data_IF_482560024199
#
_entry.id   IF_482560024199
#
_cell.length_a   1.000
_cell.length_b   1.000
_cell.length_c   1.000
_cell.angle_alpha   90.00
_cell.angle_beta   90.00
_cell.angle_gamma   90.00
#
_symmetry.space_group_name_H-M   'P 1'
#
loop_
_entity.id
_entity.type
_entity.pdbx_description
1 polymer ?
#
# COMPACT_ATOMS: atom_id res chain seq x y z
N UNK A 1 20.63 -18.30 -31.12
CA UNK A 1 19.20 -18.47 -30.72
C UNK A 1 19.15 -17.04 -29.62
N UNK A 2 18.32 -16.47 -30.58
CA UNK A 2 18.12 -14.74 -30.36
C UNK A 2 17.34 -14.84 -28.79
N UNK A 3 17.49 -14.80 -27.72
CA UNK A 3 16.81 -14.74 -26.57
C UNK A 3 15.44 -13.79 -26.78
N UNK A 4 14.62 -14.76 -26.34
CA UNK A 4 12.92 -13.86 -26.59
C UNK A 4 12.95 -12.84 -25.32
N UNK A 5 13.36 -11.68 -25.66
CA UNK A 5 13.01 -10.74 -25.02
C UNK A 5 11.42 -10.83 -23.78
N UNK A 6 11.65 -11.27 -22.58
CA UNK A 6 10.18 -11.50 -21.90
C UNK A 6 9.78 -10.25 -21.90
N UNK A 7 8.64 -9.98 -22.27
CA UNK A 7 7.94 -8.19 -22.10
C UNK A 7 7.09 -8.81 -20.56
N UNK A 8 8.06 -7.90 -19.72
CA UNK A 8 8.01 -7.69 -18.44
C UNK A 8 6.64 -6.81 -18.05
N UNK A 9 6.66 -5.65 -18.01
CA UNK A 9 5.68 -4.65 -18.71
C UNK A 9 4.25 -4.80 -18.98
N UNK A 10 3.00 -4.99 -18.52
CA UNK A 10 1.90 -4.85 -18.94
C UNK A 10 1.40 -3.85 -20.10
N UNK A 11 2.20 -2.60 -20.67
CA UNK A 11 2.22 -1.56 -21.16
C UNK A 11 2.34 -1.80 -22.75
N UNK A 12 3.36 -2.98 -22.79
CA UNK A 12 4.17 -3.54 -23.59
C UNK A 12 3.67 -4.80 -24.57
N UNK A 13 1.98 -5.20 -23.69
CA UNK A 13 1.48 -5.76 -24.12
C UNK A 13 -0.04 -5.11 -24.65
N UNK A 14 -0.25 -4.29 -23.82
CA UNK A 14 -1.80 -3.78 -24.23
C UNK A 14 -1.73 -2.36 -24.05
N UNK A 15 -2.93 -1.85 -24.98
CA UNK A 15 -3.34 -0.21 -24.78
C UNK A 15 -3.48 0.39 -23.82
N UNK A 16 -3.29 0.68 -22.61
CA UNK A 16 -3.97 1.29 -21.28
C UNK A 16 -4.79 2.16 -21.50
N UNK A 17 -4.93 2.65 -22.93
CA UNK A 17 -5.58 4.16 -23.07
C UNK A 17 -7.01 3.23 -23.60
N UNK A 18 -7.02 2.18 -24.17
CA UNK A 18 -8.26 1.85 -24.54
C UNK A 18 -9.19 1.02 -23.49
N UNK A 19 -10.45 1.20 -23.75
CA UNK A 19 -11.23 0.66 -22.37
C UNK A 19 -11.01 -1.15 -22.10
N UNK A 20 -11.09 -1.43 -23.34
CA UNK A 20 -11.24 -2.98 -23.32
C UNK A 20 -9.66 -3.78 -22.96
N UNK A 21 -8.62 -3.32 -23.71
CA UNK A 21 -7.61 -3.90 -23.69
C UNK A 21 -6.61 -2.99 -22.35
N UNK A 22 -7.03 -2.06 -21.67
CA UNK A 22 -7.25 -1.19 -20.54
C UNK A 22 -7.87 -1.95 -19.11
N UNK A 23 -9.04 -3.09 -19.52
CA UNK A 23 -9.30 -3.43 -18.53
C UNK A 23 -8.66 -4.59 -18.31
N UNK A 24 -8.43 -5.11 -19.83
CA UNK A 24 -7.36 -6.89 -19.28
C UNK A 24 -6.18 -6.75 -18.55
N UNK A 25 -5.89 -5.27 -19.13
CA UNK A 25 -4.05 -5.13 -18.24
C UNK A 25 -4.71 -4.81 -16.51
N UNK A 26 -5.83 -3.99 -16.31
CA UNK A 26 -6.11 -3.89 -15.22
C UNK A 26 -6.30 -5.40 -14.10
N UNK A 27 -7.30 -5.65 -14.58
CA UNK A 27 -6.88 -7.25 -14.36
C UNK A 27 -6.11 -7.83 -13.86
N UNK A 28 -5.38 -7.60 -14.85
CA UNK A 28 -3.67 -8.81 -14.51
C UNK A 28 -3.38 -8.22 -13.82
N UNK A 29 -2.83 -6.48 -12.94
CA UNK A 29 -2.43 -5.98 -12.09
C UNK A 29 -3.00 -6.09 -10.71
N UNK A 30 -4.42 -6.33 -10.89
CA UNK A 30 -5.71 -6.15 -10.01
C UNK A 30 -5.32 -7.99 -9.09
N UNK A 31 -5.37 -8.73 -9.65
CA UNK A 31 -5.32 -10.39 -9.79
C UNK A 31 -3.31 -11.13 -9.65
N UNK A 32 -3.03 -10.38 -10.05
CA UNK A 32 -1.42 -11.05 -10.13
C UNK A 32 -0.48 -10.31 -8.95
N UNK A 33 -0.86 -10.86 -7.46
CA UNK A 33 0.13 -10.45 -6.13
C UNK A 33 2.00 -10.66 -6.71
N UNK A 34 2.60 -9.96 -6.24
CA UNK A 34 4.16 -10.39 -6.31
C UNK A 34 4.06 -11.59 -5.31
N UNK A 35 4.92 -12.50 -6.41
CA UNK A 35 4.94 -14.47 -5.70
C UNK A 35 6.40 -14.08 -4.49
N UNK A 36 6.28 -14.69 -3.12
CA UNK A 36 6.59 -14.63 -2.13
C UNK A 36 8.56 -15.42 -2.52
N UNK A 37 8.97 -13.83 -2.05
CA UNK A 37 10.81 -14.41 -1.63
C UNK A 37 10.85 -13.84 -0.32
N UNK A 38 11.75 -14.84 0.12
CA UNK A 38 12.14 -14.95 1.89
C UNK A 38 12.68 -12.84 2.02
N UNK A 39 12.08 -12.54 2.77
CA UNK A 39 12.06 -11.01 2.99
C UNK A 39 12.26 -10.06 2.84
N UNK A 40 11.14 -9.94 1.39
CA UNK A 40 10.60 -8.81 0.96
C UNK A 40 9.49 -8.39 0.77
N UNK A 41 8.88 -8.66 1.99
CA UNK A 41 7.44 -8.51 2.43
C UNK A 41 7.04 -6.82 2.73
N UNK A 42 7.79 -6.20 3.18
CA UNK A 42 7.73 -4.42 2.35
C UNK A 42 7.72 -4.25 0.85
N UNK A 43 8.38 -4.51 0.32
CA UNK A 43 8.58 -4.12 -0.96
C UNK A 43 6.97 -4.80 -1.76
N UNK A 44 6.73 -5.88 -1.25
CA UNK A 44 6.05 -6.68 -2.09
C UNK A 44 4.35 -5.62 -1.76
N UNK A 45 4.18 -5.62 -0.53
CA UNK A 45 3.04 -5.06 0.15
C UNK A 45 3.30 -3.18 -0.69
N UNK A 46 4.49 -3.11 -0.91
CA UNK A 46 4.66 -1.23 -1.52
C UNK A 46 3.81 -2.04 -2.99
N UNK A 47 4.43 -2.96 -3.73
CA UNK A 47 4.23 -3.09 -5.24
C UNK A 47 2.93 -3.73 -5.48
N UNK A 48 1.77 -4.19 -4.21
CA UNK A 48 0.70 -4.26 -4.55
C UNK A 48 -0.27 -3.27 -4.09
N UNK A 49 0.12 -2.42 -3.18
CA UNK A 49 -0.70 -1.14 -2.78
C UNK A 49 -0.11 -0.64 -4.53
N UNK A 50 0.58 -0.42 -4.95
CA UNK A 50 0.97 1.05 -6.00
C UNK A 50 0.28 -0.07 -7.37
N UNK A 51 -0.25 -1.39 -7.75
CA UNK A 51 -0.68 -2.26 -8.43
C UNK A 51 -2.49 -1.43 -8.14
N UNK A 52 -3.00 -1.73 -7.20
CA UNK A 52 -4.35 -1.22 -6.52
C UNK A 52 -4.61 0.30 -6.90
N UNK A 53 -3.64 0.73 -6.74
CA UNK A 53 -3.84 2.42 -7.36
C UNK A 53 -4.08 2.73 -8.67
N UNK A 54 -2.68 2.42 -9.49
CA UNK A 54 -2.49 1.53 -10.84
C UNK A 54 -4.00 1.74 -11.00
N UNK A 55 -4.44 0.44 -11.00
CA UNK A 55 -5.63 0.27 -11.40
C UNK A 55 -6.92 0.75 -11.22
N UNK A 56 -6.91 1.64 -9.92
CA UNK A 56 -7.82 2.63 -9.85
C UNK A 56 -7.76 3.94 -10.59
N UNK A 57 -6.95 4.35 -10.96
CA UNK A 57 -6.47 5.48 -11.52
C UNK A 57 -5.70 6.22 -12.60
N UNK A 58 -4.96 5.22 -13.62
CA UNK A 58 -4.30 4.87 -14.43
C UNK A 58 -4.37 4.91 -15.56
N UNK A 59 -5.36 3.87 -15.85
CA UNK A 59 -5.90 3.21 -16.84
C UNK A 59 -6.88 4.29 -17.92
N UNK A 60 -7.11 4.51 -19.36
CA UNK A 60 -8.78 4.76 -19.94
C UNK A 60 -7.88 5.98 -20.17
N UNK A 61 -8.50 7.22 -21.04
CA UNK A 61 -8.40 7.94 -22.30
C UNK A 61 -7.92 9.31 -21.27
N UNK A 62 -8.28 9.36 -19.88
CA UNK A 62 -7.72 10.24 -19.49
C UNK A 62 -7.14 9.80 -17.65
N UNK A 63 -7.25 8.52 -18.27
CA UNK A 63 -5.74 7.78 -16.86
C UNK A 63 -4.57 8.53 -16.57
N UNK A 64 -4.37 8.30 -15.31
CA UNK A 64 -3.13 9.52 -14.67
C UNK A 64 -1.88 9.10 -15.25
N UNK A 65 -1.50 7.67 -16.53
CA UNK A 65 -0.49 6.96 -17.23
C UNK A 65 -0.38 8.02 -18.13
N UNK A 66 -1.06 9.05 -18.76
CA UNK A 66 -1.33 9.85 -19.56
C UNK A 66 -0.50 11.31 -19.66
N UNK A 67 0.11 11.18 -18.10
CA UNK A 67 0.36 12.85 -17.57
C UNK A 67 1.78 12.54 -18.08
N UNK A 68 2.35 13.47 -18.02
CA UNK A 68 4.10 13.62 -17.82
C UNK A 68 5.21 13.45 -17.05
N UNK A 69 4.53 14.14 -16.12
CA UNK A 69 5.08 13.31 -14.50
C UNK A 69 5.02 12.36 -13.69
N UNK A 70 4.24 11.22 -14.42
CA UNK A 70 4.32 9.70 -13.80
C UNK A 70 5.42 8.71 -14.80
N UNK A 71 5.58 9.43 -15.89
CA UNK A 71 7.02 9.03 -17.10
C UNK A 71 8.13 9.84 -16.08
N UNK A 72 8.40 10.85 -15.88
CA UNK A 72 9.10 11.12 -15.30
C UNK A 72 9.67 10.80 -13.81
N UNK A 73 8.35 10.30 -13.07
CA UNK A 73 8.21 9.71 -11.71
C UNK A 73 9.06 8.48 -11.42
N UNK A 74 8.69 7.75 -12.96
CA UNK A 74 8.93 6.10 -13.10
C UNK A 74 10.61 5.98 -13.87
N UNK A 75 10.94 6.97 -14.48
CA UNK A 75 12.56 7.18 -14.72
C UNK A 75 13.35 7.39 -13.63
N UNK A 76 12.76 7.91 -12.34
CA UNK A 76 13.77 8.53 -11.33
C UNK A 76 12.94 7.27 -10.19
N UNK A 77 11.70 6.65 -10.37
CA UNK A 77 11.77 5.55 -9.47
C UNK A 77 11.77 4.19 -10.12
N UNK A 78 12.55 3.25 -9.72
CA UNK A 78 12.19 2.17 -10.17
C UNK A 78 10.98 1.23 -9.42
N UNK A 79 10.71 1.47 -8.15
CA UNK A 79 9.28 0.99 -7.77
C UNK A 79 8.34 1.25 -8.54
N UNK A 80 8.10 2.58 -9.10
CA UNK A 80 7.04 2.50 -9.30
C UNK A 80 6.94 2.28 -11.50
N UNK A 81 8.06 1.63 -12.07
CA UNK A 81 7.72 1.33 -13.10
C UNK A 81 7.70 -0.33 -12.76
N UNK A 82 8.30 -0.56 -11.69
CA UNK A 82 8.36 -2.57 -11.62
C UNK A 82 7.17 -2.74 -11.27
N UNK A 83 6.12 -1.43 -10.70
CA UNK A 83 4.70 -2.21 -10.13
C UNK A 83 3.84 -2.28 -11.57
N UNK A 84 4.15 -1.77 -12.76
CA UNK A 84 3.91 -2.05 -13.86
C UNK A 84 4.22 -3.77 -14.28
N UNK A 85 4.67 -4.62 -13.64
CA UNK A 85 5.02 -5.50 -14.19
C UNK A 85 4.24 -7.21 -14.14
N UNK A 86 4.46 -7.51 -15.09
CA UNK A 86 3.47 -8.40 -15.11
C UNK A 86 3.95 -10.16 -14.03
N UNK A 87 3.33 -10.48 -13.24
CA UNK A 87 3.44 -11.40 -12.10
C UNK A 87 2.93 -12.65 -12.45
N UNK A 88 2.83 -13.41 -13.13
CA UNK A 88 2.10 -14.72 -13.83
C UNK A 88 2.80 -16.07 -12.57
N UNK A 89 1.84 -16.48 -12.79
CA UNK A 89 1.96 -18.12 -12.27
C UNK A 89 2.80 -19.14 -12.90
N UNK A 90 2.72 -18.67 -14.10
CA UNK A 90 3.57 -20.46 -14.95
C UNK A 90 5.14 -19.66 -14.39
N UNK A 91 5.25 -21.16 -14.26
CA UNK A 91 7.28 -21.30 -14.17
C UNK A 91 8.15 -20.01 -14.93
N UNK A 92 8.42 -20.14 -15.87
CA UNK A 92 8.70 -18.85 -16.73
C UNK A 92 8.21 -17.16 -16.41
N UNK A 93 6.80 -17.41 -16.06
CA UNK A 93 6.64 -16.04 -15.48
C UNK A 93 7.13 -15.70 -14.17
N UNK A 94 7.22 -16.27 -13.41
CA UNK A 94 7.96 -16.31 -11.60
C UNK A 94 9.05 -16.43 -12.05
N UNK A 95 9.89 -16.70 -12.38
CA UNK A 95 11.30 -16.90 -12.40
C UNK A 95 11.66 -15.04 -13.63
N UNK A 96 11.19 -15.06 -14.30
CA UNK A 96 11.35 -13.37 -15.01
C UNK A 96 10.72 -12.66 -14.29
N UNK A 97 9.85 -12.47 -13.12
CA UNK A 97 9.66 -11.48 -11.81
C UNK A 97 10.46 -11.73 -10.72
N UNK A 98 11.02 -12.61 -10.64
CA UNK A 98 12.23 -13.00 -9.74
C UNK A 98 13.08 -12.46 -9.90
N UNK A 99 13.37 -12.69 -11.21
CA UNK A 99 14.63 -11.68 -11.71
C UNK A 99 14.47 -10.30 -11.68
N UNK A 100 13.43 -9.40 -12.22
CA UNK A 100 12.97 -8.00 -12.31
C UNK A 100 13.24 -7.92 -10.28
N UNK A 101 12.74 -8.20 -9.49
CA UNK A 101 12.44 -8.06 -8.13
C UNK A 101 14.23 -7.89 -7.68
N UNK A 102 15.03 -8.89 -8.55
CA UNK A 102 16.48 -9.27 -7.97
C UNK A 102 17.11 -7.64 -8.43
N UNK A 103 16.45 -7.61 -9.17
CA UNK A 103 17.32 -6.57 -10.41
C UNK A 103 17.26 -4.86 -9.77
N UNK A 104 15.84 -4.81 -9.55
CA UNK A 104 15.33 -3.80 -8.65
C UNK A 104 15.65 -3.50 -7.52
N UNK A 105 15.75 -4.87 -6.34
CA UNK A 105 16.50 -4.78 -5.09
C UNK A 105 18.22 -4.29 -5.06
N UNK A 106 18.70 -4.74 -6.41
CA UNK A 106 19.70 -4.53 -6.41
C UNK A 106 20.58 -2.92 -6.21
N UNK A 107 19.39 -2.42 -7.66
CA UNK A 107 19.45 -1.02 -8.08
C UNK A 107 19.17 -0.34 -6.44
N UNK A 108 17.86 -0.60 -5.76
CA UNK A 108 17.72 0.35 -4.52
C UNK A 108 18.22 0.19 -2.93
N UNK A 109 19.79 -1.50 -2.93
CA UNK A 109 19.92 -1.62 -2.18
C UNK A 109 21.06 -0.42 -1.27
N UNK A 110 21.76 0.17 -2.17
CA UNK A 110 22.34 0.97 -1.09
C UNK A 110 21.99 2.35 -0.83
N UNK A 111 20.42 2.57 -1.51
CA UNK A 111 19.95 4.04 -0.24
C UNK A 111 18.50 3.17 -0.17
N UNK A 112 18.03 2.32 -0.03
CA UNK A 112 16.82 2.26 0.90
C UNK A 112 16.85 0.70 1.36
N UNK A 113 18.07 0.08 0.84
CA UNK A 113 17.62 -1.56 1.79
C UNK A 113 16.61 -2.04 1.24
N UNK A 114 16.49 -1.78 0.13
CA UNK A 114 15.00 -2.36 -0.30
C UNK A 114 14.56 -3.86 0.13
N UNK A 115 15.46 -4.96 0.22
CA UNK A 115 15.24 -6.51 -0.15
C UNK A 115 14.85 -6.65 1.75
N UNK A 116 15.39 -5.55 2.57
CA UNK A 116 14.91 -6.24 4.44
C UNK A 116 13.95 -4.53 4.62
N UNK A 117 13.63 -3.58 4.35
CA UNK A 117 12.95 -2.08 4.39
C UNK A 117 11.84 -2.53 4.86
N UNK A 118 11.13 -2.08 5.72
CA UNK A 118 9.90 -2.79 5.49
C UNK A 118 8.75 -1.64 4.91
N UNK A 119 7.42 -1.75 4.89
CA UNK A 119 6.73 -1.26 3.99
C UNK A 119 6.51 0.36 4.30
N UNK A 120 7.00 0.95 5.75
CA UNK A 120 6.88 2.23 6.40
C UNK A 120 7.74 2.72 5.34
N UNK A 121 8.93 2.29 5.50
CA UNK A 121 9.89 2.81 5.26
C UNK A 121 10.05 3.24 3.67
N UNK A 122 9.61 2.24 3.01
CA UNK A 122 9.52 2.37 1.47
C UNK A 122 8.44 3.62 1.16
N UNK A 123 7.26 3.03 1.89
CA UNK A 123 6.08 3.94 1.84
C UNK A 123 6.41 5.33 1.72
N UNK A 124 7.16 5.87 2.95
CA UNK A 124 7.41 7.32 3.26
C UNK A 124 9.34 7.81 3.40
N UNK A 125 9.39 6.98 2.23
CA UNK A 125 11.10 7.29 1.77
C UNK A 125 10.84 8.74 1.46
N UNK A 126 12.38 9.03 0.99
CA UNK A 126 12.56 10.29 0.27
C UNK A 126 12.41 10.34 -1.61
N UNK A 127 12.47 8.99 -1.60
CA UNK A 127 12.28 8.55 -3.23
C UNK A 127 10.69 8.81 -3.47
N UNK A 128 10.02 7.79 -2.79
CA UNK A 128 8.70 7.95 -2.68
C UNK A 128 7.68 8.99 -2.64
N UNK A 129 8.38 10.27 -1.79
CA UNK A 129 7.57 11.53 -1.41
C UNK A 129 7.64 12.06 -2.63
N UNK A 130 9.09 12.30 -3.15
CA UNK A 130 9.43 13.18 -4.01
C UNK A 130 9.17 12.77 -5.30
N UNK A 131 8.41 11.83 -5.59
CA UNK A 131 8.60 11.27 -7.12
C UNK A 131 7.13 10.63 -7.10
N UNK A 132 6.02 10.45 -6.11
CA UNK A 132 5.12 10.22 -6.17
C UNK A 132 3.73 10.76 -5.08
N UNK A 133 4.03 10.75 -3.82
CA UNK A 133 3.02 11.27 -2.85
C UNK A 133 3.07 13.05 -2.70
N UNK A 134 3.63 13.31 -3.12
CA UNK A 134 4.01 15.19 -3.86
C UNK A 134 2.85 15.62 -5.01
N UNK A 135 2.86 14.72 -5.13
CA UNK A 135 2.04 14.88 -6.75
C UNK A 135 0.73 16.04 -6.56
N UNK A 136 0.47 16.37 -7.30
CA UNK A 136 -0.99 17.64 -7.49
C UNK A 136 -2.28 16.90 -7.71
N UNK A 137 -2.22 15.53 -7.94
CA UNK A 137 -3.93 14.80 -7.98
C UNK A 137 -3.98 13.67 -6.82
N UNK A 138 -2.67 13.65 -5.93
CA UNK A 138 -2.36 13.04 -4.70
C UNK A 138 -2.20 14.04 -3.52
N UNK A 139 -2.43 15.22 -3.78
CA UNK A 139 -2.45 16.16 -2.68
C UNK A 139 -3.87 16.57 -2.33
N UNK A 140 -3.53 16.31 -0.74
CA UNK A 140 -5.16 16.52 -0.15
C UNK A 140 -6.01 18.26 0.34
N UNK A 141 -4.74 18.66 -0.18
CA UNK A 141 -5.06 20.20 -0.14
C UNK A 141 -4.85 20.86 -1.07
N UNK A 142 -5.26 21.96 -1.47
CA UNK A 142 -5.06 22.96 -2.33
C UNK A 142 -3.65 24.11 -1.90
N UNK A 143 -2.74 24.50 -2.30
CA UNK A 143 -1.60 25.38 -1.57
C UNK A 143 -2.21 26.23 -0.57
N UNK A 144 -1.63 25.64 0.85
CA UNK A 144 -1.73 26.50 1.91
C UNK A 144 -1.50 28.08 2.07
N UNK A 145 -2.86 28.92 2.17
CA UNK A 145 -2.31 30.46 2.33
C UNK A 145 -2.58 30.86 3.46
N UNK A 146 -1.28 31.76 3.89
CA UNK A 146 -0.95 32.74 4.81
C UNK A 146 -2.10 33.70 5.24
N UNK A 147 -2.74 33.84 6.37
CA UNK A 147 -3.67 34.93 6.84
C UNK A 147 -3.15 36.05 7.22
N UNK A 148 -3.39 37.80 6.88
CA UNK A 148 -4.18 37.97 5.91
C UNK A 148 -4.29 38.06 4.44
N UNK A 149 -2.35 37.63 4.38
CA UNK A 149 -1.74 38.22 3.66
C UNK A 149 -1.97 37.46 2.28
N UNK A 150 -2.81 36.51 1.85
CA UNK A 150 -2.59 35.59 1.04
C UNK A 150 -1.97 34.75 0.49
N UNK A 151 -0.59 35.12 0.30
CA UNK A 151 0.48 34.46 0.42
C UNK A 151 0.83 32.92 0.00
N UNK A 152 1.06 32.41 -0.81
CA UNK A 152 0.85 30.73 -0.85
C UNK A 152 2.31 30.51 0.18
N UNK A 153 1.98 29.48 0.89
CA UNK A 153 3.30 28.78 1.53
C UNK A 153 3.86 28.15 0.56
N UNK A 154 5.08 27.83 0.51
CA UNK A 154 5.62 27.04 -0.35
C UNK A 154 6.36 26.07 0.39
N UNK A 155 5.97 24.70 -0.23
CA UNK A 155 6.44 23.30 0.87
C UNK A 155 7.43 22.82 -0.70
N UNK A 156 8.30 22.31 0.24
CA UNK A 156 9.45 20.98 -0.25
C UNK A 156 8.32 20.10 -0.62
N UNK A 157 8.64 19.23 -1.78
CA UNK A 157 7.95 17.65 -2.08
C UNK A 157 7.52 16.81 -0.97
N UNK A 158 9.01 17.11 0.32
CA UNK A 158 9.02 15.92 1.09
C UNK A 158 7.51 16.73 2.18
N UNK A 159 7.92 17.94 2.41
CA UNK A 159 6.77 18.57 3.30
C UNK A 159 5.02 17.74 2.99
N UNK A 160 5.20 18.11 1.90
CA UNK A 160 4.05 17.94 0.85
C UNK A 160 3.09 16.74 1.13
N UNK A 161 4.31 15.98 0.55
CA UNK A 161 4.07 14.29 1.27
C UNK A 161 3.25 13.86 2.42
N UNK A 162 4.12 14.74 3.32
CA UNK A 162 4.09 14.24 5.27
C UNK A 162 3.00 14.60 5.22
N UNK A 163 2.62 16.16 4.41
CA UNK A 163 1.35 16.81 5.41
C UNK A 163 0.15 16.07 4.73
N UNK A 164 0.34 15.67 3.62
CA UNK A 164 -1.14 14.95 2.98
C UNK A 164 -0.75 13.58 3.48
N UNK A 165 -0.17 12.87 4.83
CA UNK A 165 -0.68 11.67 5.30
C UNK A 165 -1.52 12.26 6.71
N UNK A 166 -2.75 11.25 6.58
CA UNK A 166 -3.82 11.71 8.26
C UNK A 166 -3.22 11.00 8.98
N UNK A 167 -2.85 10.94 9.89
CA UNK A 167 -2.36 10.42 11.56
C UNK A 167 -4.22 9.75 12.13
N UNK A 168 -3.84 9.09 12.11
CA UNK A 168 -5.22 8.27 13.28
C UNK A 168 -4.53 7.63 14.30
N UNK A 169 -4.15 8.39 15.82
CA UNK A 169 -3.39 7.72 16.51
C UNK A 169 -4.74 7.01 17.56
N UNK A 170 -5.19 6.28 17.64
CA UNK A 170 -6.40 5.74 18.31
C UNK A 170 -5.32 5.26 20.18
N UNK A 171 -3.95 4.94 19.69
CA UNK A 171 -2.85 4.10 21.27
C UNK A 171 -2.99 5.61 22.46
N UNK A 172 -3.48 7.18 21.12
CA UNK A 172 -2.96 8.13 22.66
C UNK A 172 -4.54 9.14 22.81
N UNK A 173 -5.54 8.36 21.57
CA UNK A 173 -6.99 8.68 21.83
C UNK A 173 -7.66 7.76 21.87
N UNK A 174 -8.26 7.05 22.04
CA UNK A 174 -9.10 5.53 21.59
C UNK A 174 -10.47 5.86 21.03
N UNK A 175 -11.17 6.83 21.53
CA UNK A 175 -12.53 7.30 20.73
C UNK A 175 -12.21 8.14 19.61
N UNK A 176 -11.51 8.30 19.24
CA UNK A 176 -10.92 9.13 17.89
C UNK A 176 -11.61 8.29 16.85
N UNK A 177 -12.59 8.92 15.73
CA UNK A 177 -12.93 8.14 14.48
C UNK A 177 -12.30 9.05 13.63
N UNK A 178 -12.77 7.67 12.17
CA UNK A 178 -11.44 8.21 11.06
C UNK A 178 -12.27 9.76 10.75
N UNK A 179 -13.54 9.90 10.53
CA UNK A 179 -14.35 10.91 10.01
C UNK A 179 -13.38 12.36 10.95
N UNK A 180 -13.40 12.15 12.30
CA UNK A 180 -13.13 13.77 12.98
C UNK A 180 -11.49 13.68 12.87
N UNK A 181 -10.49 12.42 12.42
CA UNK A 181 -9.03 13.00 11.97
C UNK A 181 -8.64 13.63 10.67
N UNK A 182 -9.82 12.96 9.64
CA UNK A 182 -9.96 13.75 8.47
C UNK A 182 -10.56 14.92 8.53
N UNK A 183 -11.44 15.46 9.58
CA UNK A 183 -12.15 16.92 9.13
C UNK A 183 -11.02 17.08 10.35
N UNK A 184 -10.24 16.92 11.31
CA UNK A 184 -9.39 17.95 11.68
C UNK A 184 -8.02 18.45 10.71
N UNK A 185 -7.97 18.04 9.27
CA UNK A 185 -7.07 18.58 8.71
C UNK A 185 -7.04 19.88 7.95
N UNK A 186 -8.45 20.18 8.14
CA UNK A 186 -8.81 21.61 7.25
C UNK A 186 -8.98 22.45 7.88
N UNK A 187 -8.81 23.78 7.74
CA UNK A 187 -9.31 25.38 8.09
C UNK A 187 -8.15 25.76 8.59
N UNK A 188 -8.35 27.04 9.75
CA UNK A 188 -6.94 27.45 10.03
C UNK A 188 -5.95 27.14 11.29
N UNK A 189 -4.91 26.45 11.06
CA UNK A 189 -3.96 26.46 11.61
C UNK A 189 -3.30 27.52 12.22
N UNK A 190 -2.62 27.64 13.19
CA UNK A 190 -1.17 28.92 13.62
C UNK A 190 -0.26 28.28 13.61
N UNK A 191 0.83 28.77 12.76
CA UNK A 191 1.92 28.25 12.62
C UNK A 191 3.13 29.16 13.05
N UNK A 192 4.49 28.57 13.36
CA UNK A 192 5.42 29.66 13.79
C UNK A 192 5.40 30.98 12.73
N UNK A 193 5.08 31.18 11.31
CA UNK A 193 5.55 32.41 11.15
C UNK A 193 4.16 32.96 10.67
N UNK A 194 2.96 32.70 11.62
CA UNK A 194 1.61 33.11 11.56
C UNK A 194 0.40 32.04 11.26
N UNK A 195 -0.90 32.81 10.39
CA UNK A 195 -1.94 31.83 10.61
C UNK A 195 -1.93 31.24 9.36
N UNK A 196 -1.81 29.72 8.77
CA UNK A 196 -2.71 28.78 7.87
C UNK A 196 -3.84 28.67 7.34
N UNK A 197 -4.23 28.73 6.09
CA UNK A 197 -5.92 28.09 5.76
C UNK A 197 -5.45 26.90 4.90
N UNK A 198 -5.91 25.68 5.62
CA UNK A 198 -5.70 24.23 4.53
C UNK A 198 -6.94 24.24 4.21
N UNK A 199 -7.31 23.99 2.76
CA UNK A 199 -8.35 23.97 2.18
C UNK A 199 -8.43 21.94 1.96
N UNK A 200 -9.45 21.46 1.22
CA UNK A 200 -9.38 20.21 0.75
C UNK A 200 -9.29 20.49 -0.89
N UNK A 201 -9.02 19.39 -1.30
CA UNK A 201 -8.40 19.56 -2.65
C UNK A 201 -9.05 18.08 -3.41
N UNK A 202 -9.81 17.04 -2.80
CA UNK A 202 -10.50 15.94 -3.57
C UNK A 202 -9.32 15.38 -4.38
N UNK A 203 -8.27 14.71 -3.98
CA UNK A 203 -7.02 13.71 -4.20
C UNK A 203 -7.75 12.21 -4.71
N UNK A 204 -7.04 11.75 -5.68
CA UNK A 204 -7.49 10.51 -6.01
C UNK A 204 -7.52 9.08 -5.15
N UNK A 205 -6.03 9.61 -4.17
CA UNK A 205 -5.78 8.73 -3.32
C UNK A 205 -5.94 9.12 -1.65
N UNK A 206 -6.04 8.97 -0.71
CA UNK A 206 -5.76 9.49 0.57
C UNK A 206 -5.05 8.34 0.97
N UNK A 207 -4.09 8.69 2.24
CA UNK A 207 -2.99 7.91 2.98
C UNK A 207 -3.52 8.12 4.19
N UNK A 208 -3.82 7.14 5.40
CA UNK A 208 -4.33 7.30 6.42
C UNK A 208 -3.42 6.32 7.56
N UNK A 209 -2.26 6.84 8.17
CA UNK A 209 -1.69 5.87 9.00
C UNK A 209 -2.48 5.78 10.47
N UNK A 210 -2.74 4.39 10.75
CA UNK A 210 -3.47 4.06 11.27
C UNK A 210 -2.83 3.40 12.93
N UNK A 211 -2.98 3.92 14.06
CA UNK A 211 -2.39 3.27 15.28
C UNK A 211 -2.79 2.95 16.27
N UNK A 212 -3.02 1.59 16.64
CA UNK A 212 -3.86 0.63 17.65
C UNK A 212 -2.79 0.34 19.18
N UNK A 213 -3.51 0.24 19.78
CA UNK A 213 -2.66 -0.46 20.87
C UNK A 213 -3.97 -0.97 21.81
N UNK A 214 -3.23 -1.81 22.89
CA UNK A 214 -4.30 -2.26 23.50
C UNK A 214 -5.11 -4.08 23.68
N UNK A 215 -5.03 -5.00 24.84
CA UNK A 215 -5.60 -6.12 24.71
C UNK A 215 -7.37 -5.54 25.18
N UNK A 216 -7.87 -4.68 25.66
CA UNK A 216 -9.17 -3.95 25.80
C UNK A 216 -10.12 -3.96 24.52
N UNK A 217 -11.21 -4.94 24.66
CA UNK A 217 -12.65 -5.00 23.84
C UNK A 217 -12.55 -3.25 23.09
N UNK A 218 -12.30 -2.29 24.22
CA UNK A 218 -12.97 -0.39 23.56
C UNK A 218 -11.78 -0.12 22.54
N UNK A 219 -10.56 -0.98 22.23
CA UNK A 219 -9.88 -0.51 21.63
C UNK A 219 -9.98 -1.10 20.30
N UNK A 220 -10.77 -2.34 20.59
CA UNK A 220 -10.74 -2.75 18.56
C UNK A 220 -11.45 -1.95 18.18
N UNK A 221 -11.33 -2.08 16.45
CA UNK A 221 -12.05 -1.04 15.89
C UNK A 221 -12.50 -2.13 14.45
N UNK A 222 -13.77 -2.13 14.40
CA UNK A 222 -14.72 -2.69 13.41
C UNK A 222 -14.08 -2.35 12.06
N UNK A 223 -14.11 -3.07 11.17
CA UNK A 223 -14.10 -2.75 9.97
C UNK A 223 -14.74 -1.80 9.27
N UNK A 224 -16.28 -1.37 9.62
CA UNK A 224 -17.33 -0.32 8.99
C UNK A 224 -16.85 0.81 9.40
N UNK A 225 -15.89 0.96 10.67
CA UNK A 225 -15.14 2.16 11.21
C UNK A 225 -14.35 3.15 10.37
N UNK A 226 -13.79 2.39 9.15
CA UNK A 226 -12.54 2.54 8.52
C UNK A 226 -13.05 2.19 7.08
N UNK A 227 -13.82 1.92 7.16
CA UNK A 227 -14.62 1.42 5.19
C UNK A 227 -14.55 2.75 4.66
N UNK A 228 -15.02 3.85 4.96
CA UNK A 228 -15.28 4.72 4.46
C UNK A 228 -15.62 6.06 4.91
N UNK A 229 -15.54 7.29 4.39
CA UNK A 229 -15.73 8.29 5.27
C UNK A 229 -15.84 9.56 4.32
N UNK A 230 -16.19 10.61 4.74
CA UNK A 230 -16.71 11.72 3.71
C UNK A 230 -15.54 13.46 3.81
N UNK A 231 -14.88 13.77 2.79
CA UNK A 231 -13.96 14.08 2.90
C UNK A 231 -14.87 15.96 2.17
N UNK A 232 -14.30 16.97 3.40
CA UNK A 232 -15.18 17.78 3.23
C UNK A 232 -14.54 18.41 1.76
N UNK A 233 -15.48 19.08 1.57
CA UNK A 233 -15.20 19.98 0.20
C UNK A 233 -16.15 21.70 0.39
N UNK A 234 -14.94 22.08 -0.01
CA UNK A 234 -14.83 23.83 0.04
C UNK A 234 -15.24 24.26 -1.13
N UNK A 235 -16.31 25.42 -1.48
CA UNK A 235 -16.62 25.53 -3.02
C UNK A 235 -15.88 27.71 -2.93
N UNK A 236 -15.84 28.29 -4.64
CA UNK A 236 -15.81 29.62 -3.84
C UNK A 236 -16.93 30.27 -4.50
N UNK A 237 -17.56 31.02 -3.64
CA UNK A 237 -18.43 31.99 -3.77
C UNK A 237 -18.21 33.14 -4.25
N UNK A 238 -18.53 33.79 -5.25
CA UNK A 238 -18.60 34.98 -5.52
C UNK A 238 -20.18 36.00 -4.57
N UNK A 239 -19.79 36.30 -3.75
CA UNK A 239 -20.66 37.81 -2.94
C UNK A 239 -20.58 39.15 -3.29
N UNK A 240 -21.63 40.27 -3.24
CA UNK A 240 -21.17 41.52 -3.19
C UNK A 240 -20.29 42.24 -2.52
N UNK A 241 -19.94 41.39 -1.01
CA UNK A 241 -18.36 41.95 -0.26
C UNK A 241 -17.24 40.95 -0.48
N UNK A 242 -17.36 40.32 -1.75
CA UNK A 242 -16.33 39.73 -2.62
C UNK A 242 -15.68 38.17 -2.81
N UNK A 243 -15.10 37.54 -2.52
CA UNK A 243 -15.06 35.95 -2.77
C UNK A 243 -14.98 35.23 -1.08
N UNK A 244 -16.29 34.35 -0.80
CA UNK A 244 -16.13 33.34 0.58
C UNK A 244 -15.67 32.15 -0.22
N UNK A 245 -15.20 31.18 0.93
CA UNK A 245 -15.53 30.01 0.87
C UNK A 245 -16.17 29.42 1.64
N UNK A 246 -17.15 28.73 0.77
CA UNK A 246 -18.69 28.03 1.11
C UNK A 246 -18.17 26.48 1.35
N UNK A 247 -19.00 25.99 2.50
CA UNK A 247 -19.15 24.06 2.34
C UNK A 247 -19.96 23.29 1.14
N UNK A 248 -19.45 22.62 0.32
CA UNK A 248 -20.12 22.08 -0.48
C UNK A 248 -20.50 20.70 -0.17
N UNK A 249 -21.16 19.96 -1.01
CA UNK A 249 -21.35 18.51 -0.73
C UNK A 249 -20.15 17.61 -0.73
N UNK A 250 -20.14 16.75 0.53
CA UNK A 250 -18.81 16.31 0.89
C UNK A 250 -18.37 15.20 0.18
N UNK A 251 -17.47 14.93 -0.29
CA UNK A 251 -17.00 13.56 -1.27
C UNK A 251 -16.70 12.82 -0.41
N UNK A 252 -17.59 11.32 -0.83
CA UNK A 252 -17.66 9.81 -0.48
C UNK A 252 -16.21 9.56 -0.41
N UNK A 253 -14.99 8.73 0.46
CA UNK A 253 -14.26 8.38 -0.46
C UNK A 253 -14.10 6.57 0.59
N UNK A 254 -13.54 5.53 -0.32
CA UNK A 254 -13.71 3.72 0.05
C UNK A 254 -12.71 3.21 0.37
N UNK A 255 -12.50 2.59 1.33
CA UNK A 255 -10.72 1.78 1.27
C UNK A 255 -10.57 1.08 0.33
N UNK A 256 -9.27 0.86 -0.56
CA UNK A 256 -9.20 0.29 -1.65
C UNK A 256 -7.42 -0.50 -0.85
N UNK A 257 -6.73 -0.37 -0.20
CA UNK A 257 -5.68 -1.44 0.76
C UNK A 257 -5.47 -0.85 2.29
N UNK A 258 -5.25 -2.03 2.71
CA UNK A 258 -4.58 -2.28 3.91
C UNK A 258 -3.61 -2.68 3.95
N UNK A 259 -2.34 -1.71 4.72
CA UNK A 259 -1.30 -2.62 5.20
C UNK A 259 -0.90 -2.90 6.35
N UNK A 260 -1.37 -3.77 6.93
CA UNK A 260 -0.85 -4.37 8.35
C UNK A 260 1.31 -4.11 8.27
N UNK A 261 1.42 -3.15 9.25
CA UNK A 261 3.19 -3.19 9.17
C UNK A 261 3.60 -4.04 10.42
N UNK A 262 4.43 -4.46 10.05
CA UNK A 262 5.44 -5.55 10.91
C UNK A 262 5.71 -4.56 12.08
N UNK A 263 5.07 -5.20 13.32
CA UNK A 263 5.35 -4.70 14.42
C UNK A 263 7.04 -4.42 15.04
N UNK A 264 7.44 -2.87 15.85
CA UNK A 264 8.43 -3.08 16.18
C UNK A 264 9.00 -3.60 17.25
N UNK A 265 9.95 -4.60 16.63
CA UNK A 265 10.79 -5.54 17.45
C UNK A 265 10.76 -5.56 18.63
N UNK A 266 11.72 -4.23 19.27
CA UNK A 266 11.76 -3.70 20.25
C UNK A 266 10.62 -3.98 21.41
N UNK A 267 9.40 -3.05 20.75
CA UNK A 267 7.95 -2.84 21.44
C UNK A 267 7.34 -4.43 21.79
N UNK A 268 7.87 -5.58 20.91
CA UNK A 268 6.75 -6.58 21.13
C UNK A 268 8.23 -7.46 22.19
N UNK A 269 9.50 -7.45 21.98
CA UNK A 269 10.46 -7.67 23.19
C UNK A 269 10.16 -7.38 24.52
N UNK A 270 10.21 -6.38 24.63
CA UNK A 270 9.62 -5.35 25.79
C UNK A 270 8.07 -5.84 26.59
N UNK A 271 7.80 -6.35 25.84
CA UNK A 271 6.25 -7.05 26.16
C UNK A 271 5.76 -8.57 26.12
N UNK A 272 6.32 -9.11 25.39
CA UNK A 272 6.37 -10.59 25.02
C UNK A 272 7.33 -11.45 26.17
N UNK A 273 8.53 -11.05 26.27
CA UNK A 273 9.47 -11.60 26.36
C UNK A 273 10.55 -12.25 24.91
N UNK A 274 11.44 -13.06 25.29
CA UNK A 274 12.39 -12.95 23.99
C UNK A 274 12.03 -14.90 22.89
N UNK A 275 10.73 -15.21 24.02
CA UNK A 275 10.54 -16.52 23.33
C UNK A 275 9.44 -16.74 22.86
N UNK A 276 8.69 -15.55 22.07
CA UNK A 276 7.49 -15.07 21.66
C UNK A 276 7.44 -14.80 20.18
N UNK A 277 8.54 -15.36 19.77
CA UNK A 277 9.28 -14.92 17.83
C UNK A 277 8.00 -15.78 17.25
N UNK A 278 6.71 -15.31 17.18
CA UNK A 278 6.06 -16.23 16.03
C UNK A 278 6.57 -15.60 14.71
N UNK A 279 6.19 -16.39 13.41
CA UNK A 279 7.22 -15.82 12.03
C UNK A 279 5.82 -14.43 11.28
N UNK A 280 5.06 -14.51 12.28
CA UNK A 280 3.55 -13.57 12.17
C UNK A 280 4.41 -11.70 12.32
N UNK A 281 5.08 -12.13 13.18
CA UNK A 281 5.39 -11.07 13.76
C UNK A 281 6.44 -10.10 12.83
N UNK A 282 7.61 -10.66 11.72
CA UNK A 282 8.38 -10.78 10.76
C UNK A 282 7.94 -9.60 9.29
N UNK A 283 6.58 -9.55 9.29
CA UNK A 283 5.96 -9.14 7.80
C UNK A 283 5.38 -8.53 8.06
N UNK A 284 5.51 -7.37 7.12
CA UNK A 284 4.57 -6.40 6.39
C UNK A 284 3.70 -7.65 5.44
N UNK A 285 1.81 -7.18 5.59
CA UNK A 285 0.95 -7.66 4.98
C UNK A 285 -0.08 -6.93 4.91
N UNK A 286 -0.38 -7.08 3.13
CA UNK A 286 -1.51 -6.20 2.59
C UNK A 286 -2.71 -6.93 2.40
N UNK A 287 -3.73 -6.00 2.13
CA UNK A 287 -5.23 -6.46 1.78
C UNK A 287 -5.66 -5.83 0.45
N UNK A 288 -6.21 -5.91 -0.32
CA UNK A 288 -6.35 -5.01 -1.55
C UNK A 288 -8.32 -4.99 -1.55
N UNK A 289 -8.96 -3.71 -1.52
CA UNK A 289 -10.21 -3.97 -1.64
C UNK A 289 -11.19 -3.18 -3.38
N UNK A 290 -11.81 -4.01 -3.93
CA UNK A 290 -12.65 -3.38 -4.62
C UNK A 290 -12.96 -2.18 -4.68
N UNK A 291 -13.72 -0.92 -5.17
CA UNK A 291 -14.77 0.16 -5.78
C UNK A 291 -15.46 0.09 -4.69
N UNK A 292 -16.29 -1.55 -4.34
CA UNK A 292 -17.77 -1.56 -4.13
C UNK A 292 -16.90 -2.58 -2.17
N UNK A 293 -15.82 -2.17 -2.07
CA UNK A 293 -15.32 -2.53 -0.87
C UNK A 293 -15.32 -4.35 -0.43
N UNK A 294 -15.55 -4.94 -1.79
CA UNK A 294 -15.17 -6.32 -1.55
C UNK A 294 -13.47 -6.48 -1.87
N UNK A 295 -13.02 -7.43 -0.50
CA UNK A 295 -11.64 -8.19 -0.89
C UNK A 295 -11.40 -8.73 -1.82
N UNK A 296 -10.29 -7.96 -2.91
CA UNK A 296 -9.81 -8.60 -3.98
C UNK A 296 -8.77 -9.76 -3.57
N UNK A 297 -9.60 -11.08 -4.34
CA UNK A 297 -8.86 -12.54 -4.12
C UNK A 297 -8.02 -12.87 -5.43
N UNK A 298 -6.05 -13.04 -4.61
CA UNK A 298 -5.50 -12.85 -5.97
C UNK A 298 -5.84 -14.31 -6.57
N UNK A 299 -5.58 -14.50 -7.61
CA UNK A 299 -5.23 -15.50 -8.47
C UNK A 299 -4.53 -16.93 -7.87
N UNK A 300 -3.43 -16.59 -7.04
CA UNK A 300 -3.00 -17.68 -6.12
C UNK A 300 -2.54 -16.80 -4.55
N UNK A 301 -2.05 -17.42 -3.97
CA UNK A 301 -2.01 -17.48 -2.56
C UNK A 301 -0.43 -16.78 -2.50
N UNK A 302 -0.34 -15.76 -1.56
CA UNK A 302 1.30 -15.37 -1.21
C UNK A 302 1.28 -14.92 0.01
N UNK A 303 2.53 -14.86 0.46
CA UNK A 303 2.96 -14.42 2.01
C UNK A 303 2.83 -12.96 2.76
N UNK A 304 2.77 -12.35 1.59
CA UNK A 304 2.79 -10.61 1.92
C UNK A 304 1.42 -10.59 2.10
N UNK A 305 0.14 -11.39 1.50
CA UNK A 305 -0.98 -11.25 1.76
C UNK A 305 -1.80 -11.74 3.24
N UNK A 306 -1.98 -10.70 3.52
CA UNK A 306 -3.59 -10.83 4.47
C UNK A 306 -3.96 -12.30 4.93
N UNK A 307 -3.58 -12.80 6.00
CA UNK A 307 -4.67 -13.98 6.15
C UNK A 307 -5.92 -13.79 6.54
N UNK A 308 -7.16 -14.76 5.78
CA UNK A 308 -8.49 -14.38 5.59
C UNK A 308 -8.82 -13.97 6.56
N UNK A 309 -8.43 -14.16 7.86
CA UNK A 309 -9.55 -14.62 9.32
C UNK A 309 -8.63 -12.97 10.38
N UNK A 310 -7.96 -12.32 9.59
CA UNK A 310 -7.17 -10.80 10.30
C UNK A 310 -8.27 -9.80 10.36
N UNK A 311 -8.64 -8.78 11.06
CA UNK A 311 -9.06 -7.54 11.62
C UNK A 311 -8.39 -6.51 11.84
N UNK A 312 -8.47 -5.21 11.19
CA UNK A 312 -7.98 -4.40 11.85
C UNK A 312 -8.28 -3.76 13.44
N UNK A 313 -9.25 -4.43 13.95
CA UNK A 313 -9.05 -4.02 15.24
C UNK A 313 -8.41 -5.13 16.04
N UNK A 314 -7.38 -6.15 15.68
CA UNK A 314 -6.69 -7.12 16.51
C UNK A 314 -6.40 -6.54 17.43
N UNK A 315 -6.40 -7.10 19.02
CA UNK A 315 -5.95 -6.67 19.96
C UNK A 315 -4.83 -7.74 20.34
N UNK A 316 -3.70 -6.60 20.35
CA UNK A 316 -2.22 -6.81 20.86
C UNK A 316 -1.99 -5.77 21.90
N UNK A 317 -1.04 -6.48 22.76
CA UNK A 317 -0.27 -6.20 23.82
C UNK A 317 0.51 -4.69 23.36
N UNK A 318 1.41 -4.67 22.41
CA UNK A 318 2.38 -3.81 21.78
C UNK A 318 1.42 -3.17 20.35
N UNK A 319 1.62 -2.03 20.50
CA UNK A 319 1.41 -0.95 19.22
C UNK A 319 1.02 -1.78 18.18
N UNK A 320 -0.08 -1.90 16.79
CA UNK A 320 0.04 -1.83 15.86
C UNK A 320 -0.24 -0.66 15.17
N UNK A 321 0.59 -0.76 13.85
CA UNK A 321 0.32 0.15 12.82
C UNK A 321 0.03 0.02 12.05
N UNK A 322 -1.08 0.47 10.86
CA UNK A 322 -1.52 0.52 9.78
C UNK A 322 -1.46 1.42 8.95
N UNK A 323 -1.51 1.25 7.65
CA UNK A 323 -1.38 2.37 6.57
C UNK A 323 -2.39 2.00 5.55
N UNK A 324 -3.71 2.70 5.66
CA UNK A 324 -4.65 2.53 5.23
C UNK A 324 -4.65 3.36 3.58
N UNK A 325 -5.14 2.87 2.53
CA UNK A 325 -5.59 3.77 1.22
C UNK A 325 -7.04 3.70 1.00
N UNK A 326 -7.16 4.84 1.01
CA UNK A 326 -8.33 5.35 0.26
C UNK A 326 -8.75 5.87 -1.19
N UNK A 327 -9.51 5.41 -1.96
CA UNK A 327 -9.98 6.21 -2.96
C UNK A 327 -11.35 6.66 -3.18
N UNK A 328 -11.35 7.49 -4.31
CA UNK A 328 -12.72 8.65 -4.49
C UNK A 328 -13.61 7.55 -4.48
N UNK A 329 -14.95 7.40 -3.92
CA UNK A 329 -15.97 6.90 -4.86
C UNK A 329 -16.56 7.06 -6.17
N UNK A 330 -16.49 6.25 -6.96
CA UNK A 330 -17.49 6.73 -8.38
C UNK A 330 -18.77 6.91 -7.95
N UNK A 331 -19.26 7.96 -8.46
CA UNK A 331 -20.46 8.46 -8.62
C UNK A 331 -21.79 7.20 -9.14
N UNK A 332 -21.20 6.61 -9.38
CA UNK A 332 -22.23 5.84 -10.51
C UNK A 332 -22.82 4.57 -9.79
N UNK A 333 -22.39 4.18 -9.12
CA UNK A 333 -22.51 3.03 -8.26
C UNK A 333 -23.61 3.28 -7.32
N UNK A 334 -24.72 2.97 -7.73
CA UNK A 334 -26.05 3.24 -7.17
C UNK A 334 -25.65 1.92 -5.97
N UNK A 335 -25.65 1.06 -5.54
CA UNK A 335 -25.29 0.13 -4.79
C UNK A 335 -24.39 0.25 -3.33
N UNK A 336 -25.35 0.67 -2.31
CA UNK A 336 -24.78 1.11 -1.00
C UNK A 336 -24.47 -0.61 -0.61
N UNK A 337 -22.72 -0.50 -0.33
CA UNK A 337 -22.32 -1.77 0.11
C UNK A 337 -22.56 -1.92 1.53
N UNK A 338 -23.55 -1.19 2.66
CA UNK A 338 -23.86 -1.55 3.81
C UNK A 338 -24.12 -2.69 3.86
N UNK A 339 -23.16 -3.33 5.03
CA UNK A 339 -23.39 -5.04 5.67
C UNK A 339 -22.65 -5.97 4.86
N UNK A 340 -21.91 -5.60 3.95
CA UNK A 340 -20.86 -6.25 3.32
C UNK A 340 -19.73 -6.78 4.46
N UNK A 341 -19.63 -8.24 4.60
CA UNK A 341 -18.73 -8.47 5.00
C UNK A 341 -17.41 -7.80 5.23
N UNK A 342 -16.30 -7.86 6.04
CA UNK A 342 -15.28 -7.58 5.38
C UNK A 342 -14.27 -8.43 4.88
N UNK A 343 -14.88 -9.69 4.90
CA UNK A 343 -14.51 -10.91 4.11
C UNK A 343 -15.86 -11.46 3.44
N UNK A 344 -15.22 -11.34 2.10
CA UNK A 344 -15.87 -12.08 1.04
C UNK A 344 -16.22 -13.28 0.74
N UNK A 345 -17.36 -14.11 1.27
CA UNK A 345 -17.00 -15.53 1.03
C UNK A 345 -16.61 -16.02 0.00
N UNK A 346 -15.46 -17.09 -0.08
CA UNK A 346 -14.83 -17.45 -1.75
C UNK A 346 -16.32 -17.48 -2.45
N UNK A 347 -16.03 -17.09 -3.97
CA UNK A 347 -16.89 -17.45 -4.71
C UNK A 347 -17.04 -18.89 -4.75
N UNK A 348 -18.14 -19.53 -4.74
CA UNK A 348 -18.73 -20.54 -4.65
C UNK A 348 -18.92 -21.25 -6.19
N UNK A 349 -17.41 -21.51 -6.67
CA UNK A 349 -16.76 -21.65 -8.02
C UNK A 349 -17.46 -22.92 -8.14
N UNK A 350 -18.57 -23.12 -8.99
CA UNK A 350 -19.04 -24.69 -9.45
C UNK A 350 -17.82 -24.95 -10.18
N UNK A 351 -17.49 -26.23 -9.57
CA UNK A 351 -16.36 -26.94 -10.33
C UNK A 351 -16.67 -27.78 -11.70
N UNK A 352 -17.58 -27.07 -12.27
CA UNK A 352 -18.06 -27.85 -13.75
C UNK A 352 -17.70 -26.78 -14.63
N UNK A 353 -17.16 -25.56 -13.86
CA UNK A 353 -16.12 -24.97 -14.58
C UNK A 353 -14.75 -25.27 -15.03
N UNK A 354 -13.98 -25.13 -13.65
CA UNK A 354 -12.65 -26.09 -13.98
C UNK A 354 -12.60 -27.47 -14.64
N UNK A 355 -13.75 -28.27 -14.46
CA UNK A 355 -14.00 -29.59 -15.41
C UNK A 355 -14.10 -29.03 -16.80
N UNK A 356 -14.12 -28.05 -17.30
CA UNK A 356 -14.36 -27.83 -18.74
C UNK A 356 -13.06 -27.02 -19.13
N UNK A 357 -12.33 -26.59 -18.51
CA UNK A 357 -11.09 -26.01 -18.80
C UNK A 357 -10.10 -27.26 -18.99
N UNK A 358 -9.89 -28.15 -17.63
CA UNK A 358 -9.41 -29.74 -18.11
C UNK A 358 -9.35 -30.14 -19.04
N UNK A 359 -10.79 -30.65 -19.84
CA UNK A 359 -11.28 -30.67 -20.84
C UNK A 359 -10.93 -30.16 -22.39
N UNK A 360 -10.38 -28.65 -22.45
CA UNK A 360 -10.34 -28.12 -23.26
C UNK A 360 -8.73 -27.86 -23.86
N UNK A 361 -8.15 -27.98 -22.55
CA UNK A 361 -6.81 -27.65 -22.10
C UNK A 361 -5.71 -29.01 -22.47
N UNK A 362 -6.64 -30.11 -23.02
CA UNK A 362 -5.27 -31.30 -23.16
C UNK A 362 -5.63 -32.22 -24.51
N UNK A 363 -5.80 -31.87 -25.76
CA UNK A 363 -5.56 -32.58 -26.70
C UNK A 363 -4.11 -33.19 -26.93
N UNK A 364 -2.99 -32.27 -26.40
CA UNK A 364 -1.71 -33.34 -26.40
C UNK A 364 -0.87 -34.08 -25.39
N UNK A 365 -1.62 -34.18 -24.00
CA UNK A 365 -1.71 -35.54 -23.27
C UNK A 365 -2.17 -36.51 -23.40
N UNK A 366 -3.37 -36.69 -24.10
CA UNK A 366 -3.85 -38.25 -24.93
C UNK A 366 -2.88 -38.47 -25.81
N UNK A 367 -2.27 -37.92 -26.45
CA UNK A 367 -1.71 -38.10 -27.87
C UNK A 367 0.34 -38.68 -27.08
N UNK A 368 0.55 -38.11 -26.08
CA UNK A 368 1.68 -38.42 -24.87
C UNK A 368 1.59 -39.33 -24.67
N UNK A 369 0.51 -40.20 -24.20
CA UNK A 369 0.33 -41.54 -23.47
C UNK A 369 0.15 -42.50 -24.27
N UNK A 370 -0.38 -42.47 -25.75
CA UNK A 370 -0.75 -43.26 -27.07
C UNK A 370 0.38 -43.46 -27.23
N UNK A 371 1.63 -42.63 -27.57
CA UNK A 371 3.12 -42.69 -28.00
C UNK A 371 3.48 -43.56 -26.80
N UNK A 372 3.66 -43.38 -25.57
CA UNK A 372 4.37 -44.50 -24.65
C UNK A 372 3.86 -45.76 -24.46
N UNK A 373 2.62 -45.77 -24.74
CA UNK A 373 2.11 -47.40 -25.14
C UNK A 373 2.48 -47.98 -26.06
N UNK A 374 3.16 -47.46 -27.38
CA UNK A 374 3.34 -48.28 -28.55
C UNK A 374 4.84 -48.31 -28.04
N UNK A 375 5.71 -48.40 -27.61
CA UNK A 375 7.25 -48.77 -27.39
C UNK A 375 7.50 -49.36 -26.65
N UNK A 376 6.84 -50.14 -25.58
CA UNK A 376 6.90 -50.96 -24.41
C UNK A 376 6.67 -52.68 -25.46
N UNK A 377 7.56 -52.88 -26.32
CA UNK A 377 7.59 -54.17 -26.98
C UNK A 377 8.53 -55.29 -27.59
N UNK A 378 10.07 -54.71 -26.96
CA UNK A 378 10.79 -55.71 -27.13
C UNK A 378 12.46 -54.99 -26.23
N UNK A 379 12.86 -56.21 -25.11
CA UNK A 379 13.91 -55.96 -24.51
C UNK A 379 15.60 -57.07 -25.61
N UNK A 380 16.10 -57.15 -25.27
CA UNK A 380 17.05 -57.26 -23.80
C UNK A 380 18.70 -56.64 -24.09
N UNK A 381 19.02 -57.02 -23.14
CA UNK A 381 20.72 -57.41 -22.39
C UNK A 381 21.84 -56.03 -22.76
N UNK A 382 22.48 -56.30 -21.22
CA UNK A 382 23.84 -56.12 -21.12
C UNK A 382 24.47 -54.90 -21.15
N UNK A 383 25.25 -54.02 -20.06
CA UNK A 383 25.71 -55.34 -18.91
C UNK A 383 27.19 -54.15 -18.39
N UNK A 384 27.30 -54.60 -16.91
CA UNK A 384 28.53 -54.16 -16.20
C UNK A 384 29.14 -52.82 -16.08
N UNK A 385 29.23 -51.96 -15.21
CA UNK A 385 30.43 -51.42 -14.71
C UNK A 385 30.07 -50.59 -13.33
N UNK A 386 30.95 -50.81 -12.35
CA UNK A 386 31.24 -50.03 -11.45
C UNK A 386 31.35 -48.93 -11.40
N UNK A 387 32.12 -47.76 -10.64
CA UNK A 387 32.99 -47.64 -9.52
C UNK A 387 32.77 -46.83 -8.27
N UNK A 388 33.30 -46.71 -7.46
CA UNK A 388 33.41 -46.27 -6.14
C UNK A 388 34.04 -44.56 -5.48
N UNK A 389 33.41 -44.02 -4.28
CA UNK A 389 34.39 -43.42 -3.71
C UNK A 389 35.03 -42.11 -3.96
N UNK A 390 34.86 -41.16 -3.17
CA UNK A 390 35.54 -40.09 -2.71
C UNK A 390 35.18 -39.47 -1.08
N UNK A 391 35.51 -40.16 -0.53
CA UNK A 391 34.63 -39.05 1.21
C UNK A 391 36.19 -38.19 1.77
N UNK A 392 35.83 -36.98 2.36
CA UNK A 392 36.53 -36.38 3.44
C UNK A 392 36.38 -34.80 3.63
N UNK A 393 35.67 -34.58 4.57
CA UNK A 393 36.29 -32.72 5.07
C UNK A 393 37.75 -32.73 5.44
N UNK A 394 37.83 -31.50 6.54
CA UNK A 394 37.02 -30.85 7.16
C UNK A 394 38.06 -29.45 7.59
N UNK A 395 37.73 -28.31 8.32
CA UNK A 395 38.05 -28.13 9.85
C UNK A 395 38.48 -26.14 9.74
N UNK A 396 37.66 -25.66 10.77
CA UNK A 396 38.00 -24.57 11.18
C UNK A 396 38.52 -23.12 11.10
N UNK A 397 38.55 -22.40 11.82
CA UNK A 397 38.26 -21.19 12.26
C UNK A 397 37.84 -20.07 12.92
N UNK A 398 37.69 -20.07 14.25
CA UNK A 398 37.28 -19.11 15.23
C UNK A 398 38.18 -17.54 15.19
N UNK A 399 37.43 -16.57 15.39
CA UNK A 399 37.99 -15.62 16.68
C UNK A 399 37.02 -14.47 16.65
N UNK A 400 36.90 -14.21 18.10
CA UNK A 400 36.52 -13.09 18.77
C UNK A 400 37.41 -11.89 18.30
N UNK A 401 37.29 -10.35 18.75
CA UNK A 401 37.41 -9.49 19.97
C UNK A 401 36.70 -8.34 19.83
N UNK A 402 37.06 -7.83 20.99
CA UNK A 402 35.75 -6.64 21.84
C UNK A 402 36.23 -5.19 21.54
N UNK A 403 35.78 -4.32 21.35
CA UNK A 403 36.17 -2.95 22.22
C UNK A 403 34.63 -2.14 22.18
N UNK A 404 34.52 -2.21 23.71
CA UNK A 404 34.94 -0.77 24.24
C UNK A 404 35.01 0.64 23.91
N UNK A 405 33.41 1.36 24.21
CA UNK A 405 33.72 2.39 24.69
C UNK A 405 32.06 3.22 25.19
N UNK A 406 31.91 4.14 26.22
CA UNK A 406 31.08 4.55 27.54
C UNK A 406 31.07 5.91 26.84
N UNK A 407 29.94 6.26 26.93
CA UNK A 407 29.40 8.47 26.47
C UNK A 407 28.37 8.59 27.33
N UNK A 408 28.25 8.81 29.21
CA UNK A 408 27.26 9.94 29.37
C UNK A 408 26.96 11.09 28.79
N UNK A 409 25.82 11.26 28.46
CA UNK A 409 25.77 12.93 28.97
C UNK A 409 24.42 13.41 29.29
N UNK A 410 23.73 14.02 30.40
CA UNK A 410 23.00 14.41 30.80
C UNK A 410 22.72 15.85 30.36
N UNK A 411 21.42 15.97 31.02
CA UNK A 411 20.62 17.48 31.23
C UNK A 411 19.58 18.00 30.03
N UNK A 412 18.90 18.84 30.12
CA UNK A 412 18.38 19.31 30.74
C UNK A 412 16.65 19.71 30.23
N UNK A 413 15.86 19.73 31.23
CA UNK A 413 14.96 21.20 31.44
C UNK A 413 13.87 21.83 30.42
N UNK A 414 12.77 22.32 30.28
CA UNK A 414 11.87 22.89 29.91
C UNK A 414 10.50 23.21 30.30
N UNK A 415 9.86 23.24 31.13
CA UNK A 415 8.55 24.44 32.13
C UNK A 415 8.38 25.37 31.00
N UNK A 416 7.16 24.87 30.26
CA UNK A 416 6.03 26.36 29.73
C UNK A 416 5.85 27.29 30.80
N UNK A 417 6.09 28.87 30.82
CA UNK A 417 5.55 29.38 31.45
C UNK A 417 4.27 29.96 30.16
N UNK A 418 3.26 30.49 30.82
CA UNK A 418 1.91 31.12 29.95
C UNK A 418 2.38 32.76 29.92
N UNK A 419 2.46 32.83 28.66
CA UNK A 419 2.27 34.47 28.71
C UNK A 419 0.59 34.81 27.44
N UNK A 420 0.80 36.16 26.77
CA UNK A 420 -1.23 36.50 27.50
C UNK A 420 -1.75 36.30 25.77
N UNK A 421 -2.94 36.37 25.91
CA UNK A 421 -3.78 36.65 24.76
C UNK A 421 -3.77 38.02 24.07
N UNK A 422 -3.60 37.97 22.27
CA UNK A 422 -4.09 39.16 21.48
C UNK A 422 -5.35 39.39 21.47
N UNK A 423 -5.75 40.60 20.56
CA UNK A 423 -6.63 41.09 20.58
C UNK A 423 -7.95 40.64 19.73
N UNK A 424 -8.96 40.73 20.04
CA UNK A 424 -10.35 40.60 19.45
C UNK A 424 -10.27 41.45 18.07
N UNK A 425 -10.48 40.84 16.93
CA UNK A 425 -10.70 41.68 15.58
C UNK A 425 -11.19 40.48 14.37
N UNK A 426 -11.33 39.54 13.82
CA UNK A 426 -12.51 38.97 13.00
C UNK A 426 -13.31 38.04 13.71
N UNK A 427 -14.81 38.15 13.08
CA UNK A 427 -15.64 37.49 13.31
C UNK A 427 -16.32 36.42 12.65
N UNK A 428 -15.59 34.71 12.56
CA UNK A 428 -16.30 33.53 11.76
C UNK A 428 -17.33 33.25 12.70
N UNK A 429 -18.57 33.57 11.72
CA UNK A 429 -19.71 32.99 11.96
C UNK A 429 -19.93 31.42 11.13
N UNK A 430 -19.93 30.54 12.36
CA UNK A 430 -20.12 29.12 11.53
C UNK A 430 -21.50 29.10 12.24
N UNK A 431 -22.15 29.37 11.01
CA UNK A 431 -23.85 28.66 11.16
C UNK A 431 -24.14 27.11 11.08
N UNK A 432 -24.59 27.09 12.20
CA UNK A 432 -25.08 25.78 12.57
C UNK A 432 -26.22 25.83 12.41
N UNK A 433 -26.95 25.11 11.18
CA UNK A 433 -28.41 24.37 10.22
C UNK A 433 -28.49 23.88 11.05
N UNK A 434 -28.99 23.53 11.54
CA UNK A 434 -30.39 21.73 12.31
C UNK A 434 -31.06 22.28 11.64
N UNK A 435 -31.21 20.82 10.82
CA UNK A 435 -32.10 20.70 9.71
C UNK A 435 -33.17 19.60 10.62
N UNK A 436 -34.48 19.53 11.08
CA UNK A 436 -34.99 18.64 11.48
C UNK A 436 -35.28 17.70 9.69
#
# INVERSE_FOLDING_TARGET
>A
MASRQVLTDVRDLYDITNDFEGQTASDILELQPPTDCEHTTGLDALITVLRRIYTATMFGPRGLAQQSWVKDAEEKNPILKHAWHILGDSSEERLAANKARSDLITVLGNEMNAGAASFKDLCTSPLMNKTFWSQVHLSLFWPALYLPSGKVVRQSPEDRATTNLVHLNREQNPDMTLQQAISRQFGVEKVQSGEVVRRPKCPLIIRVLLRTKGVERENQMEFEHIRQFLLPQWIEATEERGRLLEEDQPQCYTIIAVVRMRPDMTAVHETQGEESMVDEHQNDNVRTYAHNGRNIIGAYEDSALMPRHWSVGDLRPYPLEYMLFYMRKPSVFRDEPMGQKEHAEPPKIYLKVVHNVDKVLDPQVAESIKKTQSTKGHGPDSDGGNTEMGSLGPQHGHQSNKTVSTSQTAQEQGQRTRVPQPPQGVAFQQAHKSRK
#
